data_IF_275100662973
#
_entry.id   IF_275100662973
#
_cell.length_a   1.000
_cell.length_b   1.000
_cell.length_c   1.000
_cell.angle_alpha   90.00
_cell.angle_beta   90.00
_cell.angle_gamma   90.00
#
_symmetry.space_group_name_H-M   'P 1'
#
loop_
_entity.id
_entity.type
_entity.pdbx_description
1 polymer ?
#
# COMPACT_ATOMS: atom_id res chain seq x y z
N UNK A 1 8.81 -0.70 13.47
CA UNK A 1 8.38 -2.23 13.49
C UNK A 1 7.43 -2.63 12.11
N UNK A 2 8.71 -2.93 11.29
CA UNK A 2 8.36 -3.73 10.12
C UNK A 2 7.35 -4.36 9.94
N UNK A 3 7.06 -5.14 11.38
CA UNK A 3 6.40 -6.37 11.19
C UNK A 3 4.67 -5.98 11.53
N UNK A 4 4.36 -4.34 11.81
CA UNK A 4 2.52 -4.21 12.10
C UNK A 4 2.51 -4.17 10.57
N UNK A 5 2.88 -3.55 9.38
CA UNK A 5 2.48 -3.22 7.96
C UNK A 5 2.90 -4.20 7.50
N UNK A 6 3.48 -5.32 7.72
CA UNK A 6 4.04 -6.63 6.49
C UNK A 6 2.68 -7.49 7.47
N UNK A 7 2.17 -7.04 8.56
CA UNK A 7 1.12 -8.27 9.10
C UNK A 7 -0.25 -7.89 8.46
N UNK A 8 -0.27 -6.55 8.18
CA UNK A 8 -1.42 -6.01 7.82
C UNK A 8 -2.15 -6.41 6.34
N UNK A 9 -0.72 -6.18 5.50
CA UNK A 9 -0.80 -6.56 4.02
C UNK A 9 -1.19 -8.23 4.08
N UNK A 10 -0.33 -9.03 4.79
CA UNK A 10 -0.60 -10.42 5.00
C UNK A 10 -1.89 -10.83 5.02
N UNK A 11 -2.53 -10.24 6.62
CA UNK A 11 -3.90 -10.45 6.79
C UNK A 11 -4.93 -10.03 5.34
N UNK A 12 -4.83 -9.01 4.80
CA UNK A 12 -5.60 -8.64 3.57
C UNK A 12 -5.22 -9.72 2.54
N UNK A 13 -4.33 -10.22 2.16
CA UNK A 13 -3.79 -11.22 1.44
C UNK A 13 -4.74 -12.53 2.06
N UNK A 14 -4.47 -12.62 3.01
CA UNK A 14 -5.12 -13.93 3.31
C UNK A 14 -6.94 -14.42 3.25
N UNK A 15 -7.22 -13.21 3.51
CA UNK A 15 -8.22 -12.80 3.42
C UNK A 15 -9.06 -13.23 2.06
N UNK A 16 -8.75 -12.66 1.42
CA UNK A 16 -8.74 -12.35 0.19
C UNK A 16 -8.63 -13.45 -0.70
N UNK A 17 -7.14 -14.34 -0.48
CA UNK A 17 -6.66 -15.28 -0.94
C UNK A 17 -8.27 -16.59 -0.66
N UNK A 18 -8.54 -16.77 0.72
CA UNK A 18 -9.80 -17.36 1.12
C UNK A 18 -10.79 -17.30 0.21
N UNK A 19 -11.56 -15.82 -0.05
CA UNK A 19 -12.45 -15.29 -0.44
C UNK A 19 -12.36 -16.27 -2.16
N UNK A 20 -11.54 -15.97 -2.83
CA UNK A 20 -11.09 -16.44 -4.08
C UNK A 20 -10.78 -17.96 -4.06
N UNK A 21 -10.42 -18.61 -3.10
CA UNK A 21 -10.61 -20.49 -3.20
C UNK A 21 -11.99 -20.78 -2.79
N UNK A 22 -12.17 -19.86 -1.99
CA UNK A 22 -14.00 -20.39 -2.42
C UNK A 22 -14.81 -20.07 -3.28
N UNK A 23 -14.64 -18.91 -4.23
CA UNK A 23 -15.50 -19.19 -5.69
C UNK A 23 -15.17 -19.65 -6.93
N UNK A 24 -13.80 -20.38 -6.92
CA UNK A 24 -12.96 -20.78 -7.67
C UNK A 24 -12.63 -22.44 -7.03
N UNK A 25 -13.55 -23.42 -7.36
CA UNK A 25 -13.46 -24.83 -7.19
C UNK A 25 -11.68 -25.69 -7.02
N UNK A 26 -10.90 -24.48 -8.38
CA UNK A 26 -10.06 -25.34 -8.76
C UNK A 26 -8.25 -24.44 -7.88
N UNK A 27 -8.52 -24.50 -6.59
CA UNK A 27 -7.48 -23.94 -6.16
C UNK A 27 -7.01 -22.65 -6.26
N UNK A 28 -6.22 -22.08 -5.60
CA UNK A 28 -5.81 -20.53 -5.85
C UNK A 28 -5.45 -20.13 -6.67
N UNK A 29 -5.92 -19.12 -7.36
CA UNK A 29 -6.01 -18.60 -9.27
C UNK A 29 -4.74 -18.14 -8.91
N UNK A 30 -4.13 -18.26 -10.27
CA UNK A 30 -2.67 -17.63 -10.61
C UNK A 30 -2.52 -15.83 -10.77
N UNK A 31 -3.88 -15.34 -10.84
CA UNK A 31 -4.20 -13.98 -10.56
C UNK A 31 -3.68 -13.64 -9.32
N UNK A 32 -4.46 -14.37 -7.92
CA UNK A 32 -4.40 -14.45 -6.52
C UNK A 32 -3.24 -14.64 -6.35
N UNK A 33 -2.04 -15.49 -6.86
CA UNK A 33 -1.01 -15.74 -6.43
C UNK A 33 0.46 -14.73 -6.56
N UNK A 34 -0.06 -13.82 -8.15
CA UNK A 34 0.70 -13.11 -8.92
C UNK A 34 0.27 -11.76 -7.82
N UNK A 35 -0.68 -11.79 -7.49
CA UNK A 35 -1.36 -10.58 -6.66
C UNK A 35 -0.82 -10.20 -5.19
N UNK A 36 -0.34 -11.29 -4.81
CA UNK A 36 -0.23 -11.47 -3.49
C UNK A 36 1.81 -11.01 -3.46
N UNK A 37 2.16 -11.73 -5.01
CA UNK A 37 3.46 -11.23 -4.95
C UNK A 37 3.74 -9.45 -4.80
N UNK A 38 2.75 -9.33 -5.66
CA UNK A 38 2.64 -7.86 -6.29
C UNK A 38 2.61 -6.87 -5.72
N UNK A 39 1.69 -7.16 -4.13
CA UNK A 39 1.58 -6.22 -3.27
C UNK A 39 2.53 -6.62 -2.12
N UNK A 40 3.08 -7.49 -1.81
CA UNK A 40 4.63 -7.53 -1.12
C UNK A 40 5.91 -6.28 -1.73
N UNK A 41 5.89 -7.02 -3.49
CA UNK A 41 6.25 -5.50 -4.01
C UNK A 41 6.30 -4.30 -3.49
N UNK A 42 5.15 -4.19 -3.73
CA UNK A 42 4.49 -2.40 -3.39
C UNK A 42 5.13 -2.25 -1.79
N UNK A 43 4.67 -2.93 -1.09
CA UNK A 43 5.26 -2.95 0.41
C UNK A 43 6.47 -2.76 0.46
N UNK A 44 7.53 -3.20 -0.12
CA UNK A 44 8.87 -2.88 0.16
C UNK A 44 8.91 -1.32 -1.01
N UNK A 45 8.86 -1.33 -1.93
CA UNK A 45 8.83 -0.29 -2.82
C UNK A 45 7.95 1.14 -2.87
N UNK A 46 7.37 1.27 -1.73
CA UNK A 46 6.59 2.50 -1.01
C UNK A 46 7.01 3.94 -1.68
N UNK A 47 8.29 4.16 -1.24
CA UNK A 47 8.95 5.06 -1.73
C UNK A 47 9.00 5.47 -3.19
N UNK A 48 8.62 4.51 -4.07
CA UNK A 48 8.33 4.73 -5.57
C UNK A 48 7.33 4.80 -6.18
N UNK A 49 7.81 5.86 -6.98
CA UNK A 49 6.49 5.88 -7.81
C UNK A 49 5.54 4.87 -8.18
N UNK A 50 4.08 5.03 -8.51
CA UNK A 50 3.33 3.82 -8.86
C UNK A 50 3.12 3.83 -10.51
N UNK A 51 3.23 3.08 -11.41
CA UNK A 51 3.19 2.61 -12.38
C UNK A 51 2.55 1.83 -12.96
N UNK A 52 1.29 1.84 -13.34
CA UNK A 52 -0.17 0.85 -13.50
C UNK A 52 0.38 -0.10 -14.64
N UNK A 53 1.20 0.66 -15.45
CA UNK A 53 1.59 -0.40 -16.64
C UNK A 53 2.43 -1.29 -16.44
N UNK A 54 3.59 -0.55 -15.70
CA UNK A 54 4.78 -2.15 -15.37
C UNK A 54 3.81 -2.81 -14.21
N UNK A 55 3.01 -2.84 -13.51
CA UNK A 55 2.27 -3.44 -12.47
C UNK A 55 1.50 -4.48 -13.07
N UNK A 56 0.80 -3.68 -14.07
CA UNK A 56 -0.14 -4.71 -14.94
C UNK A 56 0.78 -5.76 -15.98
N UNK A 57 1.93 -5.29 -16.49
CA UNK A 57 2.90 -6.42 -17.08
C UNK A 57 3.23 -7.46 -16.40
N UNK A 58 3.56 -7.20 -15.33
CA UNK A 58 3.71 -7.41 -14.43
C UNK A 58 2.63 -9.63 -14.20
N UNK A 59 1.80 -8.91 -13.88
CA UNK A 59 0.80 -10.05 -13.78
C UNK A 59 0.41 -10.56 -15.56
N UNK A 60 0.91 -10.10 -16.33
CA UNK A 60 0.06 -10.02 -17.86
C UNK A 60 -1.08 -9.89 -17.96
N UNK A 61 -1.59 -8.43 -17.97
CA UNK A 61 -2.51 -7.50 -18.15
C UNK A 61 -2.77 -6.88 -18.50
N UNK A 62 -3.55 -6.04 -19.23
CA UNK A 62 -3.74 -4.92 -19.60
C UNK A 62 -3.72 -3.91 -18.56
N UNK A 63 -3.75 -3.04 -18.54
CA UNK A 63 -3.78 -1.80 -17.53
C UNK A 63 -4.93 -1.83 -17.08
N UNK A 64 -5.82 -1.23 -17.46
CA UNK A 64 -7.38 -1.50 -17.80
C UNK A 64 -7.93 -2.76 -16.78
N UNK A 65 -7.64 -4.01 -17.30
CA UNK A 65 -8.01 -5.17 -16.69
C UNK A 65 -7.36 -5.32 -15.73
N UNK A 66 -6.26 -5.03 -15.51
CA UNK A 66 -5.19 -5.11 -14.03
C UNK A 66 -6.23 -4.13 -12.97
N UNK A 67 -6.54 -3.01 -13.22
CA UNK A 67 -6.93 -1.94 -12.50
C UNK A 67 -8.48 -2.43 -11.75
N UNK A 68 -9.29 -2.87 -12.49
CA UNK A 68 -10.40 -4.02 -12.40
C UNK A 68 -10.63 -5.02 -11.63
N UNK A 69 -9.49 -5.90 -12.33
CA UNK A 69 -9.04 -7.21 -10.73
C UNK A 69 -8.57 -6.35 -10.00
N UNK A 70 -7.74 -5.82 -9.33
CA UNK A 70 -7.01 -5.55 -8.69
C UNK A 70 -8.20 -4.98 -7.39
N UNK A 71 -9.20 -3.61 -7.96
CA UNK A 71 -9.83 -2.88 -7.32
C UNK A 71 -11.15 -4.04 -6.60
N UNK A 72 -11.46 -5.41 -7.66
CA UNK A 72 -12.45 -6.13 -7.20
C UNK A 72 -11.50 -7.05 -5.99
N UNK A 73 -10.18 -7.64 -5.89
CA UNK A 73 -9.35 -8.30 -5.09
C UNK A 73 -9.34 -7.66 -4.04
N UNK A 74 -9.43 -5.93 -4.00
CA UNK A 74 -8.64 -5.67 -2.92
C UNK A 74 -9.23 -4.26 -2.26
N UNK A 75 -10.67 -4.45 -3.20
CA UNK A 75 -11.30 -3.06 -2.53
C UNK A 75 -11.28 -1.94 -2.66
N UNK A 76 -10.22 -1.69 -2.94
CA UNK A 76 -9.48 0.00 -3.58
C UNK A 76 -8.75 -0.23 -4.99
N UNK A 77 -8.78 0.42 -5.86
CA UNK A 77 -7.67 0.70 -7.03
C UNK A 77 -6.07 0.70 -6.33
N UNK A 78 -5.62 0.32 -7.02
CA UNK A 78 -3.81 -0.04 -7.18
C UNK A 78 -3.60 1.58 -6.52
N UNK A 79 -3.99 2.90 -6.50
CA UNK A 79 -3.09 4.37 -6.25
C UNK A 79 -3.76 3.88 -4.95
N UNK A 80 -5.22 3.95 -4.46
CA UNK A 80 -5.79 4.12 -3.46
C UNK A 80 -4.60 3.24 -1.90
N UNK A 81 -4.47 2.07 -3.03
CA UNK A 81 -3.79 0.90 -1.93
C UNK A 81 -2.16 1.44 -1.91
N UNK A 82 -1.52 2.27 -2.81
CA UNK A 82 -0.62 2.78 -2.95
C UNK A 82 -0.01 3.90 -1.46
N UNK A 83 -1.39 4.62 -1.56
CA UNK A 83 -1.12 5.73 -0.68
C UNK A 83 -1.42 5.27 0.20
N UNK A 84 -2.42 4.66 0.74
CA UNK A 84 -2.62 3.62 1.49
C UNK A 84 -1.63 3.13 2.26
N UNK A 85 -0.17 2.44 2.00
CA UNK A 85 0.63 1.90 2.09
C UNK A 85 1.74 2.99 2.66
N UNK A 86 1.48 3.82 1.93
CA UNK A 86 2.86 5.20 2.18
C UNK A 86 2.36 5.88 3.49
N UNK A 87 0.58 5.98 4.02
CA UNK A 87 0.42 6.84 5.21
C UNK A 87 0.65 5.71 6.35
N UNK A 88 0.54 4.14 5.77
CA UNK A 88 0.81 3.20 6.95
C UNK A 88 2.16 3.26 7.47
N UNK A 89 3.05 3.32 6.23
CA UNK A 89 4.57 3.53 6.59
C UNK A 89 4.93 5.00 7.36
N UNK A 90 4.30 5.69 6.93
CA UNK A 90 4.83 7.38 7.40
C UNK A 90 3.74 7.26 9.06
N UNK A 91 3.18 6.81 9.44
CA UNK A 91 2.78 6.38 10.70
C UNK A 91 3.58 5.84 11.39
N UNK A 92 4.15 5.17 11.25
CA UNK A 92 5.13 4.26 11.72
C UNK A 92 6.47 5.04 12.04
N UNK A 93 6.99 5.34 10.84
CA UNK A 93 8.31 6.28 10.98
C UNK A 93 7.77 7.49 12.28
N UNK A 94 6.61 7.97 12.08
CA UNK A 94 6.36 9.13 13.28
C UNK A 94 6.44 8.69 14.46
N UNK A 95 6.08 7.57 14.76
CA UNK A 95 6.09 7.14 15.92
C UNK A 95 6.82 6.63 16.88
N UNK A 96 8.00 5.77 15.60
CA UNK A 96 8.88 5.21 16.29
C UNK A 96 10.45 5.21 16.27
N UNK A 97 10.92 6.84 15.55
CA UNK A 97 11.86 7.00 15.32
C UNK A 97 12.01 8.69 15.66
N UNK A 98 13.25 9.20 15.39
CA UNK A 98 13.41 10.65 15.52
C UNK A 98 13.43 11.12 13.99
N UNK A 99 13.46 10.42 13.09
CA UNK A 99 13.57 11.14 11.87
C UNK A 99 12.72 12.64 11.57
N UNK A 100 13.13 13.33 10.82
CA UNK A 100 12.38 14.75 10.46
C UNK A 100 11.00 14.86 9.80
N UNK A 101 10.05 15.38 9.59
CA UNK A 101 8.70 15.08 9.15
C UNK A 101 8.97 15.06 7.51
N UNK A 102 10.46 16.42 7.25
CA UNK A 102 11.10 16.20 5.77
C UNK A 102 11.52 14.86 5.46
N UNK A 103 11.89 14.37 6.18
CA UNK A 103 12.81 12.87 5.90
C UNK A 103 12.16 11.57 5.89
N UNK A 104 10.53 11.82 6.71
CA UNK A 104 9.70 11.05 6.34
C UNK A 104 8.96 10.80 5.59
N UNK A 105 8.46 12.18 4.93
CA UNK A 105 7.77 12.50 3.30
C UNK A 105 9.05 11.72 2.34
N UNK A 106 9.91 12.07 2.18
CA UNK A 106 10.96 11.62 1.41
C UNK A 106 10.70 10.03 1.42
N UNK A 107 11.25 9.38 2.73
CA UNK A 107 11.04 8.03 3.09
C UNK A 107 9.94 7.34 1.46
N UNK A 108 8.66 7.75 2.17
CA UNK A 108 7.42 7.55 1.58
C UNK A 108 7.01 7.84 0.45
N UNK A 109 8.09 8.61 -0.15
CA UNK A 109 7.87 9.12 -1.96
C UNK A 109 7.37 10.63 -2.41
N UNK A 110 7.31 11.43 -1.49
CA UNK A 110 7.29 12.84 -1.55
C UNK A 110 8.12 13.77 -1.13
N UNK A 111 8.34 14.67 -2.21
CA UNK A 111 9.62 15.40 -2.69
C UNK A 111 9.20 16.65 -2.05
N UNK A 112 7.74 16.56 -1.79
CA UNK A 112 7.26 18.06 -1.13
C UNK A 112 6.46 17.84 0.16
N UNK A 113 7.49 18.20 1.27
CA UNK A 113 6.70 18.41 2.55
C UNK A 113 5.20 18.63 2.84
N UNK A 114 5.22 19.73 2.04
CA UNK A 114 4.08 20.39 2.17
C UNK A 114 2.54 19.69 1.89
N UNK A 115 3.06 19.06 0.37
CA UNK A 115 2.11 17.98 -0.26
C UNK A 115 1.89 16.89 0.76
N UNK A 116 2.82 16.32 1.53
CA UNK A 116 3.31 15.40 2.14
C UNK A 116 2.22 15.71 3.88
N UNK A 117 2.29 16.76 4.25
CA UNK A 117 1.75 17.16 5.44
C UNK A 117 0.17 17.18 5.48
N UNK A 118 -0.30 17.50 3.92
CA UNK A 118 -1.81 18.05 3.82
C UNK A 118 -2.18 16.91 3.32
N UNK A 119 -1.90 15.51 2.56
CA UNK A 119 -2.02 14.57 2.38
C UNK A 119 -2.17 13.67 3.42
N UNK A 120 -1.28 13.46 4.78
CA UNK A 120 -1.50 12.88 6.05
C UNK A 120 -2.23 13.21 6.53
N UNK A 121 -2.27 14.81 6.67
CA UNK A 121 -4.10 15.40 7.39
C UNK A 121 -5.12 14.85 6.93
N UNK A 122 -5.47 15.04 5.66
CA UNK A 122 -6.74 14.43 4.87
C UNK A 122 -7.35 12.62 4.81
N UNK A 123 -5.52 11.91 4.94
CA UNK A 123 -6.13 10.54 5.38
C UNK A 123 -5.73 10.08 7.22
N UNK A 124 -5.27 10.96 7.70
CA UNK A 124 -5.54 10.55 9.14
C UNK A 124 -6.08 11.11 10.16
N UNK A 125 -6.45 13.15 9.49
CA UNK A 125 -7.24 13.54 10.45
C UNK A 125 -6.16 14.77 11.32
N UNK A 126 -4.82 14.41 11.28
CA UNK A 126 -4.11 15.17 11.89
C UNK A 126 -2.48 15.28 11.38
N UNK A 127 -1.97 15.85 11.61
CA UNK A 127 -0.70 16.55 10.77
C UNK A 127 0.65 16.01 11.28
N UNK A 128 1.06 15.76 10.28
CA UNK A 128 2.54 14.45 10.63
C UNK A 128 2.64 15.28 12.24
N UNK A 129 3.39 16.46 12.60
CA UNK A 129 3.61 16.88 14.01
C UNK A 129 2.93 16.25 14.80
N UNK A 130 1.16 16.90 14.83
CA UNK A 130 0.50 16.47 15.62
C UNK A 130 0.21 14.94 15.85
N UNK A 131 0.32 13.90 14.87
CA UNK A 131 0.76 11.79 15.04
C UNK A 131 1.51 12.37 15.77
N UNK A 132 2.57 12.91 15.86
CA UNK A 132 3.78 12.41 16.53
C UNK A 132 4.26 13.10 18.01
N UNK A 133 3.44 13.97 18.35
CA UNK A 133 3.32 14.43 19.64
C UNK A 133 2.16 13.22 20.75
N UNK A 134 1.19 12.52 19.45
CA UNK A 134 0.13 11.84 20.37
C UNK A 134 0.39 10.23 20.82
N UNK A 135 1.63 9.90 20.23
CA UNK A 135 2.11 8.60 20.81
C UNK A 135 2.38 8.56 22.36
#
# INVERSE_FOLDING_TARGET
MQGMAQAIAIHLARNYSQTVDESHSGGPSLFGYKLRQLTEWMSEHVGEDLNLDRLAAQVGLSKFHFHRLFKTAMGVSPSRHHINLRMNVARQLLRETKKSVVDVALDVGYANPSHFAKLFRRETGLSPSDYRRQR
#
